data_IF_883490403444
#
_entry.id   IF_883490403444
#
_cell.length_a   1.000
_cell.length_b   1.000
_cell.length_c   1.000
_cell.angle_alpha   90.00
_cell.angle_beta   90.00
_cell.angle_gamma   90.00
#
_symmetry.space_group_name_H-M   'P 1'
#
loop_
_entity.id
_entity.type
_entity.pdbx_description
1 polymer ?
#
# COMPACT_ATOMS: atom_id res chain seq x y z
N UNK A 1 23.89 -0.63 -44.33
CA UNK A 1 24.90 -1.57 -44.11
C UNK A 1 24.24 -2.75 -43.18
N UNK A 2 23.13 -3.18 -44.11
CA UNK A 2 23.27 -4.73 -44.70
C UNK A 2 23.82 -5.83 -43.27
N UNK A 3 22.79 -6.73 -43.28
CA UNK A 3 22.49 -7.63 -43.69
C UNK A 3 21.43 -8.67 -42.42
N UNK A 4 20.39 -8.80 -42.69
CA UNK A 4 20.08 -9.97 -43.09
C UNK A 4 20.21 -11.54 -43.02
N UNK A 5 19.55 -12.30 -42.94
CA UNK A 5 19.63 -14.09 -43.09
C UNK A 5 18.10 -14.68 -42.68
N UNK A 6 17.48 -14.97 -43.38
CA UNK A 6 16.54 -15.87 -43.35
C UNK A 6 16.91 -17.49 -43.14
N UNK A 7 15.71 -17.59 -42.95
CA UNK A 7 15.21 -19.62 -43.12
C UNK A 7 15.87 -20.99 -42.96
N UNK A 8 15.01 -21.75 -42.01
CA UNK A 8 14.32 -22.32 -42.93
C UNK A 8 13.20 -22.96 -42.23
N UNK A 9 12.21 -23.40 -42.46
CA UNK A 9 11.53 -25.04 -41.77
C UNK A 9 12.08 -26.16 -42.50
N UNK A 10 11.75 -27.16 -42.24
CA UNK A 10 10.39 -28.61 -42.90
C UNK A 10 10.25 -29.28 -41.84
N UNK A 11 8.86 -29.06 -42.12
CA UNK A 11 8.08 -30.60 -42.67
C UNK A 11 7.75 -31.79 -42.26
N UNK A 12 6.10 -32.15 -42.03
CA UNK A 12 5.80 -33.08 -42.04
C UNK A 12 6.42 -34.74 -42.48
N UNK A 13 6.06 -35.92 -41.69
CA UNK A 13 6.06 -37.00 -42.60
C UNK A 13 4.87 -37.45 -41.37
N UNK A 14 3.84 -38.19 -42.07
CA UNK A 14 2.77 -38.92 -41.82
C UNK A 14 3.04 -40.74 -41.37
N UNK A 15 1.99 -41.05 -41.20
CA UNK A 15 1.85 -42.81 -41.37
C UNK A 15 1.83 -43.31 -40.08
N UNK A 16 0.89 -44.15 -39.58
CA UNK A 16 -0.31 -45.09 -39.57
C UNK A 16 -0.12 -45.98 -38.86
N UNK A 17 -1.78 -45.87 -38.54
CA UNK A 17 -2.77 -47.27 -38.22
C UNK A 17 -1.94 -49.22 -37.85
N UNK A 18 -2.82 -49.80 -36.80
CA UNK A 18 -3.50 -50.90 -36.77
C UNK A 18 -3.17 -51.23 -35.79
N UNK A 19 -4.19 -51.47 -35.17
CA UNK A 19 -5.37 -52.94 -34.74
C UNK A 19 -5.20 -53.70 -33.77
N UNK A 20 -6.43 -52.97 -32.43
CA UNK A 20 -6.88 -54.60 -32.06
C UNK A 20 -6.29 -55.76 -31.51
N UNK A 21 -6.48 -56.38 -30.27
CA UNK A 21 -6.60 -57.45 -29.57
C UNK A 21 -7.17 -57.32 -28.35
N UNK A 22 -9.07 -57.98 -28.49
CA UNK A 22 -9.40 -58.50 -27.01
C UNK A 22 -9.58 -59.55 -26.51
N UNK A 23 -9.00 -59.91 -25.33
CA UNK A 23 -9.33 -60.92 -24.42
C UNK A 23 -10.01 -61.13 -23.27
N UNK A 24 -10.92 -61.99 -22.69
CA UNK A 24 -11.63 -61.75 -22.12
C UNK A 24 -11.13 -62.32 -21.38
N UNK A 25 -10.87 -63.28 -19.63
CA UNK A 25 -11.75 -64.12 -18.96
C UNK A 25 -10.88 -64.34 -17.49
N UNK A 26 -11.84 -64.29 -16.34
CA UNK A 26 -11.95 -64.91 -15.54
C UNK A 26 -10.81 -65.48 -14.14
N UNK A 27 -11.34 -64.64 -12.79
CA UNK A 27 -11.58 -65.70 -11.78
C UNK A 27 -10.48 -66.09 -11.23
N UNK A 28 -9.94 -65.64 -9.90
CA UNK A 28 -10.25 -66.30 -8.25
C UNK A 28 -10.23 -65.92 -7.77
N UNK A 29 -10.96 -65.79 -6.48
CA UNK A 29 -10.98 -65.17 -5.22
C UNK A 29 -9.90 -65.96 -4.31
N UNK A 30 -9.00 -65.33 -3.55
CA UNK A 30 -8.48 -65.96 -3.01
C UNK A 30 -8.22 -64.46 -1.36
N UNK A 31 -8.68 -64.39 -0.64
CA UNK A 31 -9.11 -63.66 0.50
C UNK A 31 -7.76 -63.48 1.29
N UNK A 32 -6.35 -63.11 1.16
CA UNK A 32 -5.28 -63.08 2.25
C UNK A 32 -4.98 -62.17 3.19
N UNK A 33 -5.74 -61.71 4.15
CA UNK A 33 -5.78 -60.62 5.60
C UNK A 33 -4.26 -60.69 5.58
N UNK A 34 -3.93 -59.95 5.12
CA UNK A 34 -2.22 -58.97 5.61
C UNK A 34 -2.60 -58.14 6.59
N UNK A 35 -2.11 -58.09 7.91
CA UNK A 35 -1.98 -57.20 8.46
C UNK A 35 -1.01 -56.47 8.79
N UNK A 36 -1.29 -55.60 7.86
CA UNK A 36 0.17 -54.57 7.88
C UNK A 36 -0.24 -53.85 9.38
N UNK A 37 0.76 -53.51 9.76
CA UNK A 37 1.36 -53.02 10.73
C UNK A 37 2.24 -52.08 10.74
N UNK A 38 1.30 -50.72 10.31
CA UNK A 38 1.50 -49.63 10.16
C UNK A 38 2.47 -49.03 11.38
N UNK A 39 3.74 -48.78 11.28
CA UNK A 39 4.67 -48.47 12.40
C UNK A 39 3.94 -46.75 12.07
N UNK A 40 3.59 -46.25 13.52
CA UNK A 40 2.89 -44.68 13.24
C UNK A 40 4.14 -44.09 13.60
N UNK A 41 5.54 -43.79 12.51
CA UNK A 41 5.98 -41.92 12.75
C UNK A 41 5.24 -41.71 13.19
N UNK A 42 4.93 -40.91 14.15
CA UNK A 42 4.13 -39.74 14.94
C UNK A 42 4.64 -38.78 13.72
N UNK A 43 3.86 -38.52 13.15
CA UNK A 43 3.49 -37.18 12.32
C UNK A 43 2.67 -36.43 13.06
N UNK A 44 3.43 -35.37 13.22
CA UNK A 44 2.86 -33.79 13.93
C UNK A 44 1.82 -33.46 13.06
N UNK A 45 0.28 -34.05 14.37
CA UNK A 45 -0.50 -33.77 13.29
C UNK A 45 -1.19 -32.05 12.85
N UNK A 46 -1.80 -32.02 12.07
CA UNK A 46 -2.00 -30.31 11.27
C UNK A 46 -2.57 -29.47 12.38
N UNK A 47 -2.52 -28.61 13.40
CA UNK A 47 -2.66 -28.39 14.19
C UNK A 47 -3.94 -26.97 13.34
N UNK A 48 -5.01 -27.28 13.72
CA UNK A 48 -5.97 -26.43 13.17
C UNK A 48 -6.12 -25.04 14.63
N UNK A 49 -6.21 -23.71 13.70
CA UNK A 49 -6.81 -22.72 14.25
C UNK A 49 -7.98 -23.00 15.71
N UNK A 50 -8.57 -22.28 16.48
CA UNK A 50 -9.50 -21.93 16.87
C UNK A 50 -10.75 -21.98 16.10
N UNK A 51 -10.60 -21.27 14.68
CA UNK A 51 -11.24 -20.82 13.43
C UNK A 51 -11.13 -21.80 12.60
N UNK A 52 -10.78 -22.97 12.56
CA UNK A 52 -10.46 -24.45 12.56
C UNK A 52 -10.10 -23.99 10.84
N UNK A 53 -8.90 -22.92 10.54
CA UNK A 53 -7.62 -23.19 9.53
C UNK A 53 -7.02 -23.76 9.82
N UNK A 54 -6.79 -24.75 8.35
CA UNK A 54 -5.44 -25.74 8.46
C UNK A 54 -4.32 -24.34 8.40
N UNK A 55 -3.25 -25.10 9.80
CA UNK A 55 -2.00 -24.90 9.44
C UNK A 55 -1.04 -25.67 9.35
N UNK A 56 -0.17 -25.72 8.21
CA UNK A 56 1.08 -26.40 8.16
C UNK A 56 1.74 -26.65 9.24
N UNK A 57 2.18 -28.07 9.23
CA UNK A 57 3.29 -28.64 10.55
C UNK A 57 4.57 -27.83 10.30
N UNK A 58 4.66 -27.39 11.64
CA UNK A 58 5.79 -26.50 12.01
C UNK A 58 6.48 -27.15 11.51
N UNK A 59 8.29 -26.75 11.02
CA UNK A 59 9.41 -26.89 10.60
C UNK A 59 10.53 -26.30 11.08
N UNK A 60 11.85 -26.78 11.66
CA UNK A 60 13.10 -26.21 12.04
C UNK A 60 12.68 -25.36 10.29
N UNK A 61 13.97 -24.42 10.16
CA UNK A 61 14.64 -23.73 8.67
C UNK A 61 14.23 -22.03 8.82
N UNK A 62 14.81 -21.43 8.17
CA UNK A 62 15.00 -19.88 7.66
C UNK A 62 13.46 -19.37 7.75
N UNK A 63 13.10 -18.48 8.35
CA UNK A 63 11.98 -17.70 7.83
C UNK A 63 12.22 -16.63 6.72
N UNK A 64 11.43 -16.76 5.70
CA UNK A 64 11.13 -15.99 4.38
C UNK A 64 10.65 -15.26 4.60
N UNK A 65 11.34 -13.86 4.61
CA UNK A 65 10.69 -12.42 5.00
C UNK A 65 10.76 -11.62 3.58
N UNK A 66 9.58 -11.36 2.96
CA UNK A 66 9.40 -10.38 2.09
C UNK A 66 9.45 -8.64 2.33
N UNK A 67 9.87 -7.81 1.51
CA UNK A 67 10.34 -6.70 2.36
C UNK A 67 10.94 -5.84 0.90
N UNK A 68 9.95 -4.40 0.91
CA UNK A 68 10.75 -3.32 -0.18
C UNK A 68 12.16 -2.81 0.63
N UNK A 69 12.76 -1.90 -0.24
CA UNK A 69 14.11 -1.58 -0.17
C UNK A 69 14.19 -0.80 1.37
N UNK A 70 12.72 0.03 1.78
CA UNK A 70 12.47 0.86 3.04
C UNK A 70 12.48 -0.17 4.33
N UNK A 71 11.76 -1.10 4.59
CA UNK A 71 11.58 -2.27 5.59
C UNK A 71 13.04 -3.02 5.32
N UNK A 72 14.08 -3.04 4.55
CA UNK A 72 14.69 -4.06 4.51
C UNK A 72 15.80 -3.77 5.82
N UNK A 73 15.82 -2.18 6.16
CA UNK A 73 16.63 -2.03 7.49
C UNK A 73 16.24 -2.74 8.66
N UNK A 74 14.41 -3.03 8.71
CA UNK A 74 13.89 -3.59 9.64
C UNK A 74 14.50 -4.82 9.76
N UNK A 75 13.87 -5.73 8.98
CA UNK A 75 14.26 -7.13 8.68
C UNK A 75 15.85 -7.47 9.25
N UNK A 76 17.20 -6.87 8.49
CA UNK A 76 18.11 -6.60 9.25
C UNK A 76 18.43 -6.53 10.45
N UNK A 77 17.44 -5.12 11.29
CA UNK A 77 17.67 -5.05 12.16
C UNK A 77 17.07 -6.36 13.65
N UNK A 78 15.89 -6.84 12.93
CA UNK A 78 15.51 -7.59 13.59
C UNK A 78 16.72 -9.12 13.88
N UNK A 79 16.87 -9.44 12.41
CA UNK A 79 18.10 -10.95 12.32
C UNK A 79 19.26 -10.49 13.31
N UNK A 80 19.89 -9.15 13.74
CA UNK A 80 20.98 -9.09 14.56
C UNK A 80 20.80 -8.67 16.10
N UNK A 81 18.99 -8.65 16.54
CA UNK A 81 18.52 -8.65 17.79
C UNK A 81 18.07 -10.44 18.12
N UNK A 82 18.01 -10.76 17.32
CA UNK A 82 17.18 -11.87 17.03
C UNK A 82 18.41 -13.47 16.21
N UNK A 83 19.54 -13.53 16.47
CA UNK A 83 20.31 -14.65 15.82
C UNK A 83 20.03 -15.77 15.93
N UNK A 84 19.23 -16.23 16.90
CA UNK A 84 18.49 -17.60 16.75
C UNK A 84 17.65 -17.54 15.91
N UNK A 85 17.23 -16.64 15.07
CA UNK A 85 16.09 -16.82 13.59
C UNK A 85 16.75 -16.67 13.03
N UNK A 86 16.68 -17.56 11.74
CA UNK A 86 17.30 -17.38 10.64
C UNK A 86 16.64 -16.79 9.65
N UNK A 87 16.41 -15.76 8.98
CA UNK A 87 16.03 -14.83 8.04
C UNK A 87 16.29 -14.93 6.66
N UNK A 88 15.71 -15.33 5.48
CA UNK A 88 15.91 -15.68 4.57
C UNK A 88 15.05 -14.36 3.93
N UNK A 89 15.82 -13.28 3.65
CA UNK A 89 15.16 -11.55 3.16
C UNK A 89 15.28 -11.50 2.26
N UNK A 90 13.91 -11.72 0.98
CA UNK A 90 13.85 -10.76 -0.43
C UNK A 90 13.39 -9.80 -0.52
N UNK A 91 13.86 -8.87 -1.34
CA UNK A 91 13.41 -7.74 -1.97
C UNK A 91 12.85 -8.17 -2.62
N UNK A 92 11.99 -6.84 -2.74
CA UNK A 92 11.10 -6.71 -3.76
C UNK A 92 10.43 -5.31 -4.00
N UNK A 93 9.47 -4.89 -4.81
CA UNK A 93 9.25 -3.14 -4.50
C UNK A 93 7.62 -3.14 -3.85
N UNK A 94 7.54 -3.95 -2.83
CA UNK A 94 5.97 -4.01 -2.29
C UNK A 94 4.71 -3.66 -2.53
N UNK A 95 4.85 -3.94 -3.97
CA UNK A 95 3.83 -3.67 -4.96
C UNK A 95 3.46 -2.16 -4.76
N UNK A 96 4.38 -0.90 -4.82
CA UNK A 96 4.38 0.61 -4.70
C UNK A 96 3.71 0.64 -6.31
N UNK A 97 2.89 1.93 -6.11
CA UNK A 97 2.61 2.37 -7.92
C UNK A 97 1.43 1.59 -8.39
N UNK A 98 1.00 1.05 -7.50
CA UNK A 98 -0.03 -0.48 -8.20
C UNK A 98 0.28 -1.88 -8.87
N UNK A 99 2.07 -1.59 -8.68
CA UNK A 99 2.62 -3.11 -8.80
C UNK A 99 1.43 -3.99 -8.24
N UNK A 100 1.56 -5.22 -9.26
CA UNK A 100 0.77 -6.84 -8.99
C UNK A 100 1.65 -8.06 -8.61
N UNK A 101 2.80 -7.44 -8.53
CA UNK A 101 3.93 -8.41 -8.10
C UNK A 101 3.77 -9.93 -7.07
N UNK A 102 3.41 -9.23 -6.07
CA UNK A 102 2.77 -10.02 -4.95
C UNK A 102 1.18 -11.35 -5.47
N UNK A 103 0.62 -10.47 -5.62
CA UNK A 103 -0.84 -10.93 -6.53
C UNK A 103 -0.33 -12.24 -7.78
N UNK A 104 0.66 -12.05 -8.58
CA UNK A 104 1.31 -12.64 -9.89
C UNK A 104 1.75 -13.56 -8.91
N UNK A 105 3.18 -13.70 -7.88
CA UNK A 105 3.34 -14.42 -7.30
C UNK A 105 2.65 -16.11 -6.40
N UNK A 106 1.94 -14.67 -5.72
CA UNK A 106 0.56 -15.80 -4.96
C UNK A 106 -0.22 -16.98 -6.03
N UNK A 107 -0.55 -16.31 -7.08
CA UNK A 107 -1.27 -17.37 -7.79
C UNK A 107 -0.40 -18.45 -8.25
N UNK A 108 1.18 -18.04 -8.45
CA UNK A 108 1.79 -19.52 -9.07
C UNK A 108 1.91 -20.25 -7.89
N UNK A 109 2.29 -19.51 -6.77
CA UNK A 109 2.61 -20.64 -5.93
C UNK A 109 1.26 -21.38 -5.48
N UNK A 110 0.18 -20.92 -5.05
CA UNK A 110 -1.39 -21.71 -4.84
C UNK A 110 -1.63 -22.54 -6.41
N UNK A 111 -0.82 -22.68 -7.69
CA UNK A 111 -0.68 -23.42 -8.70
C UNK A 111 -0.01 -24.62 -8.74
N UNK A 112 1.61 -23.65 -7.79
CA UNK A 112 2.27 -25.09 -7.71
C UNK A 112 2.46 -26.15 -6.52
N UNK A 113 1.92 -25.61 -5.35
CA UNK A 113 1.84 -26.14 -3.98
C UNK A 113 2.91 -25.48 -2.76
N UNK A 114 3.59 -24.68 -3.72
CA UNK A 114 4.79 -24.59 -2.72
C UNK A 114 5.69 -23.02 -2.82
N UNK A 115 6.50 -22.60 -2.40
CA UNK A 115 7.09 -21.19 -2.71
C UNK A 115 6.63 -20.13 -1.85
N UNK A 116 5.37 -19.75 -1.20
CA UNK A 116 5.26 -19.05 -0.46
C UNK A 116 6.08 -18.34 0.61
N UNK A 117 6.17 -17.15 0.49
CA UNK A 117 6.88 -16.21 1.72
C UNK A 117 6.06 -16.39 3.02
N UNK A 118 6.49 -16.24 4.09
CA UNK A 118 6.26 -16.60 5.55
C UNK A 118 5.48 -15.02 5.91
N UNK A 119 6.80 -14.07 5.77
CA UNK A 119 6.02 -12.99 5.96
C UNK A 119 6.05 -11.76 5.00
N UNK A 120 5.04 -11.30 4.44
CA UNK A 120 5.22 -10.11 3.63
C UNK A 120 4.86 -9.02 4.34
N UNK A 121 5.71 -7.61 3.86
CA UNK A 121 5.70 -6.18 3.84
C UNK A 121 4.72 -6.33 2.54
N UNK A 122 3.45 -5.18 2.31
CA UNK A 122 2.86 -4.63 1.05
C UNK A 122 2.69 -3.47 1.51
N UNK A 123 2.71 -2.16 0.72
CA UNK A 123 2.40 -0.79 0.57
C UNK A 123 1.38 -0.67 0.15
N UNK A 124 0.30 -1.43 -0.12
CA UNK A 124 -0.97 -1.36 -0.98
C UNK A 124 -2.27 -2.16 0.15
N UNK A 125 -3.13 -1.21 -0.14
CA UNK A 125 -4.46 -1.52 1.14
C UNK A 125 -5.28 -2.45 0.87
N UNK A 126 -5.16 -2.51 -1.02
CA UNK A 126 -6.07 -3.35 -1.48
C UNK A 126 -5.18 -5.04 -1.58
N UNK A 127 -4.51 -4.86 -1.50
CA UNK A 127 -3.61 -6.37 -1.30
C UNK A 127 -3.95 -7.29 -0.31
N UNK A 128 -4.67 -6.79 1.06
CA UNK A 128 -4.80 -7.43 2.05
C UNK A 128 -6.82 -8.20 1.37
N UNK A 129 -7.25 -7.60 1.16
CA UNK A 129 -8.73 -8.09 1.19
C UNK A 129 -8.22 -9.32 -0.24
N UNK A 130 -7.29 -8.79 -1.10
CA UNK A 130 -7.11 -10.08 -2.45
C UNK A 130 -6.80 -11.10 -1.62
N UNK A 131 -5.54 -10.92 -0.90
CA UNK A 131 -4.58 -12.12 0.13
C UNK A 131 -5.56 -13.10 0.41
N UNK A 132 -6.66 -12.33 1.03
CA UNK A 132 -7.38 -13.47 2.23
C UNK A 132 -8.46 -14.21 0.86
N UNK A 133 -8.88 -13.57 0.24
CA UNK A 133 -9.72 -14.22 -1.35
C UNK A 133 -9.13 -15.29 -2.04
N UNK A 134 -7.89 -15.09 -1.82
CA UNK A 134 -6.75 -15.91 -2.83
C UNK A 134 -6.30 -17.10 -1.47
N UNK A 135 -6.18 -17.10 -0.56
CA UNK A 135 -5.59 -18.06 0.58
C UNK A 135 -4.45 -18.35 1.08
N UNK A 136 -4.28 -17.24 0.60
CA UNK A 136 -2.82 -16.41 1.18
C UNK A 136 -2.55 -15.86 2.83
N UNK A 137 -3.49 -15.16 3.13
CA UNK A 137 -3.64 -14.39 4.57
C UNK A 137 -3.52 -15.56 5.95
N UNK A 138 -2.91 -15.46 6.41
CA UNK A 138 -3.20 -16.69 7.78
C UNK A 138 -4.27 -15.14 8.88
N UNK A 139 -5.69 -15.64 9.55
CA UNK A 139 -5.96 -15.04 10.26
C UNK A 139 -5.56 -14.32 11.77
N UNK A 140 -5.02 -13.37 12.08
CA UNK A 140 -3.83 -13.09 13.47
C UNK A 140 -4.82 -12.80 14.85
N UNK A 141 -6.23 -12.57 14.71
CA UNK A 141 -7.21 -12.49 15.86
C UNK A 141 -7.32 -14.03 16.51
N UNK A 142 -7.38 -14.85 15.50
CA UNK A 142 -7.84 -16.43 15.74
C UNK A 142 -6.59 -17.29 16.61
N UNK A 143 -6.10 -16.12 17.98
CA UNK A 143 -5.04 -17.05 18.68
C UNK A 143 -3.52 -17.08 17.90
N UNK A 144 -3.43 -16.27 17.09
CA UNK A 144 -1.84 -16.13 16.93
C UNK A 144 -1.25 -14.80 17.44
N UNK A 145 -2.10 -13.91 17.29
CA UNK A 145 -1.66 -12.44 18.12
C UNK A 145 -2.44 -12.45 19.80
N UNK A 146 -1.95 -12.14 20.80
CA UNK A 146 -2.07 -11.74 21.93
C UNK A 146 -3.34 -10.47 21.61
N UNK A 147 -4.51 -10.30 22.62
CA UNK A 147 -5.25 -9.35 22.69
C UNK A 147 -4.54 -8.44 23.13
N UNK A 148 -4.26 -8.25 23.71
CA UNK A 148 -3.45 -6.58 24.35
C UNK A 148 -2.31 -6.12 23.35
N UNK A 149 -1.37 -6.78 22.45
CA UNK A 149 -1.04 -6.18 20.96
C UNK A 149 -1.67 -5.93 20.15
N UNK A 150 -2.76 -6.32 20.28
CA UNK A 150 -4.06 -5.66 19.11
C UNK A 150 -4.82 -4.53 19.45
N UNK A 151 -4.88 -4.13 21.29
CA UNK A 151 -5.61 -3.76 21.87
C UNK A 151 -4.09 -1.78 21.76
N UNK A 152 -3.15 -1.85 21.74
CA UNK A 152 -2.17 -1.28 21.26
C UNK A 152 -2.33 -0.43 20.07
N UNK A 153 -2.55 -0.73 19.14
CA UNK A 153 -2.60 0.16 17.91
C UNK A 153 -3.84 1.32 17.92
N UNK A 154 -3.42 2.16 17.28
CA UNK A 154 -4.48 3.03 17.28
C UNK A 154 -6.06 3.33 16.96
N UNK A 155 -6.94 3.51 17.30
CA UNK A 155 -8.33 3.11 16.60
C UNK A 155 -7.85 3.55 15.09
N UNK A 156 -8.87 2.41 14.61
CA UNK A 156 -9.45 2.07 13.28
C UNK A 156 -8.07 1.63 12.33
N UNK A 157 -6.61 1.51 13.26
CA UNK A 157 -5.55 1.49 12.37
C UNK A 157 -5.50 0.16 11.54
N UNK A 158 -5.80 -0.77 11.80
CA UNK A 158 -6.15 -2.16 11.87
C UNK A 158 -7.28 -2.45 10.42
N UNK A 159 -8.30 -1.46 10.51
CA UNK A 159 -9.61 -1.37 9.68
C UNK A 159 -9.11 -1.99 8.19
N UNK A 160 -8.29 -1.49 7.36
CA UNK A 160 -7.66 -2.10 6.42
C UNK A 160 -7.39 -3.54 6.56
N UNK A 161 -7.16 -4.07 7.75
CA UNK A 161 -6.47 -5.18 7.73
C UNK A 161 -7.48 -6.41 8.40
N UNK A 162 -9.24 -5.53 8.32
CA UNK A 162 -10.38 -6.65 8.77
C UNK A 162 -11.17 -6.49 7.31
N UNK A 163 -11.34 -8.09 7.21
CA UNK A 163 -12.21 -9.05 6.40
C UNK A 163 -12.86 -9.32 6.74
N UNK A 164 -13.82 -9.14 6.45
CA UNK A 164 -15.41 -10.20 7.23
C UNK A 164 -15.61 -10.19 8.67
N UNK A 165 -14.58 -9.11 9.62
CA UNK A 165 -14.69 -9.04 11.01
C UNK A 165 -13.31 -10.27 11.62
N UNK A 166 -12.75 -10.74 10.52
CA UNK A 166 -11.34 -11.16 11.03
C UNK A 166 -10.15 -10.26 10.21
N UNK A 167 -9.00 -10.17 11.43
CA UNK A 167 -8.00 -9.52 11.15
C UNK A 167 -6.95 -10.63 10.67
N UNK A 168 -6.23 -10.00 9.54
CA UNK A 168 -5.57 -10.83 8.43
C UNK A 168 -3.72 -10.11 8.48
N UNK A 169 -3.91 -8.99 9.06
CA UNK A 169 -2.83 -8.64 8.81
C UNK A 169 -1.87 -7.42 9.93
N UNK A 170 -1.21 -6.55 10.36
CA UNK A 170 -1.42 -5.51 10.93
C UNK A 170 -0.75 -4.58 10.12
N UNK A 171 -1.30 -3.21 10.47
CA UNK A 171 -0.60 -2.01 10.17
C UNK A 171 0.64 -1.31 9.97
N UNK A 172 1.21 -1.07 9.54
CA UNK A 172 2.94 -0.56 9.70
C UNK A 172 3.00 0.38 10.20
N UNK A 173 2.54 1.65 9.87
CA UNK A 173 2.29 3.27 9.64
C UNK A 173 0.93 3.68 9.15
N UNK A 174 0.55 4.62 9.84
CA UNK A 174 -0.33 5.58 9.68
C UNK A 174 -0.06 6.70 8.61
N UNK A 175 -0.83 6.97 7.36
CA UNK A 175 -0.47 7.65 6.40
C UNK A 175 -1.49 8.71 5.95
N UNK A 176 -2.06 8.70 6.83
CA UNK A 176 -2.94 10.52 6.76
C UNK A 176 -2.34 11.19 5.88
N UNK A 177 -2.84 12.00 5.30
CA UNK A 177 -2.62 13.57 4.46
C UNK A 177 -2.42 14.95 5.17
N UNK A 178 -1.56 15.62 5.67
CA UNK A 178 -0.89 16.62 5.81
C UNK A 178 -0.29 17.48 5.04
N UNK A 179 -0.64 18.75 5.71
CA UNK A 179 0.50 19.55 4.72
C UNK A 179 2.00 20.36 5.22
N UNK A 180 2.99 19.43 3.66
CA UNK A 180 4.14 20.09 4.48
C UNK A 180 5.13 21.47 3.86
N UNK A 181 5.24 22.16 4.49
CA UNK A 181 5.89 23.54 3.81
C UNK A 181 7.23 23.82 4.82
N UNK A 182 8.07 24.39 3.19
CA UNK A 182 8.90 25.21 3.53
C UNK A 182 9.11 26.36 4.20
N UNK A 183 9.21 26.16 5.87
CA UNK A 183 8.76 27.49 6.65
C UNK A 183 10.26 28.99 6.44
N UNK A 184 11.65 28.49 6.21
CA UNK A 184 11.87 29.53 5.53
C UNK A 184 11.60 30.04 4.65
N UNK A 185 11.25 29.58 3.21
CA UNK A 185 10.31 30.07 1.87
C UNK A 185 9.27 30.74 2.41
N UNK A 186 8.29 30.31 3.23
CA UNK A 186 7.10 30.66 3.36
C UNK A 186 7.54 32.05 4.21
N UNK A 187 8.13 32.27 5.16
CA UNK A 187 8.32 33.38 6.04
C UNK A 187 9.30 34.41 4.83
N UNK A 188 10.56 33.82 4.58
CA UNK A 188 10.85 34.91 3.49
C UNK A 188 9.98 35.65 2.45
N UNK A 189 8.75 34.89 2.19
CA UNK A 189 7.85 35.54 0.71
C UNK A 189 6.90 36.23 1.45
N UNK A 190 6.73 35.72 3.01
CA UNK A 190 5.84 36.34 4.16
C UNK A 190 4.36 36.35 3.36
N UNK A 191 4.28 34.67 3.35
CA UNK A 191 3.06 33.93 2.95
C UNK A 191 2.80 33.12 4.07
N UNK A 192 1.45 32.66 4.83
CA UNK A 192 0.77 31.70 5.82
C UNK A 192 0.34 30.43 4.88
N UNK A 193 0.48 29.06 6.22
CA UNK A 193 0.25 28.26 5.58
C UNK A 193 -1.63 28.62 5.67
N UNK A 194 -2.36 28.14 4.55
CA UNK A 194 -3.64 28.27 4.25
C UNK A 194 -4.89 27.20 5.16
N UNK A 195 -5.61 27.72 5.77
CA UNK A 195 -6.52 27.09 6.18
C UNK A 195 -7.49 26.28 5.40
N UNK A 196 -8.21 26.81 4.55
CA UNK A 196 -8.80 26.07 3.80
C UNK A 196 -8.56 26.18 2.10
N UNK A 197 -8.96 25.18 1.20
CA UNK A 197 -8.57 25.02 -0.21
C UNK A 197 -8.67 26.22 -0.79
N UNK A 198 -10.11 27.12 -0.23
CA UNK A 198 -9.80 28.43 -1.22
C UNK A 198 -8.67 29.17 -0.79
N UNK A 199 -8.22 29.15 0.51
CA UNK A 199 -7.20 29.88 0.87
C UNK A 199 -5.57 29.27 0.13
N UNK A 200 -5.56 28.08 -0.12
CA UNK A 200 -4.89 27.32 -0.78
C UNK A 200 -4.39 27.24 -2.21
N UNK A 201 -5.74 27.82 -2.97
CA UNK A 201 -6.21 28.18 -4.48
C UNK A 201 -4.97 29.58 -4.44
N UNK A 202 -5.86 30.65 -3.67
CA UNK A 202 -5.34 31.63 -3.82
C UNK A 202 -3.99 32.49 -3.58
N UNK A 203 -3.26 31.46 -2.51
CA UNK A 203 -1.57 30.95 -2.03
C UNK A 203 -0.91 30.49 -3.44
N UNK A 204 -1.34 29.32 -4.03
CA UNK A 204 -1.11 28.99 -5.87
C UNK A 204 -1.09 30.18 -6.64
N UNK A 205 -2.28 30.94 -6.81
CA UNK A 205 -2.10 31.72 -7.64
C UNK A 205 -1.48 33.24 -7.14
N UNK A 206 -1.30 33.29 -6.24
CA UNK A 206 -0.23 34.80 -5.86
C UNK A 206 1.08 33.88 -6.47
N UNK A 207 1.47 32.65 -5.53
CA UNK A 207 2.97 31.83 -6.38
C UNK A 207 3.19 32.03 -7.64
N UNK A 208 1.96 31.85 -8.19
CA UNK A 208 2.88 31.71 -9.72
C UNK A 208 2.60 33.78 -10.39
N UNK A 209 2.30 34.42 -9.73
CA UNK A 209 1.92 35.46 -10.22
C UNK A 209 3.43 36.17 -9.92
N UNK A 210 4.29 36.03 -8.17
CA UNK A 210 4.82 37.28 -7.61
C UNK A 210 6.47 36.46 -7.44
N UNK A 211 6.26 34.28 -7.46
CA UNK A 211 7.27 34.11 -7.59
C UNK A 211 7.29 32.91 -8.50
N UNK A 212 7.14 33.11 -9.61
CA UNK A 212 6.94 31.90 -10.90
C UNK A 212 8.05 30.95 -10.88
N UNK A 213 7.99 29.45 -10.59
CA UNK A 213 8.39 28.37 -10.60
C UNK A 213 8.46 27.77 -9.33
N UNK A 214 8.22 28.67 -8.27
CA UNK A 214 7.90 27.96 -7.30
C UNK A 214 6.45 26.93 -7.07
N UNK A 215 6.44 25.95 -6.42
CA UNK A 215 5.64 24.68 -5.97
C UNK A 215 4.70 25.32 -4.94
N UNK A 216 3.06 24.98 -4.96
CA UNK A 216 2.38 24.73 -3.95
C UNK A 216 1.29 23.18 -3.58
N UNK A 217 2.20 22.19 -4.93
CA UNK A 217 1.60 20.86 -5.24
C UNK A 217 2.37 20.17 -5.95
N UNK A 218 1.81 19.23 -6.03
CA UNK A 218 2.17 18.22 -6.86
C UNK A 218 1.14 17.00 -6.98
N UNK A 219 0.70 16.93 -8.50
CA UNK A 219 -0.50 15.89 -9.17
C UNK A 219 0.63 14.50 -10.11
N UNK A 220 1.62 14.25 -10.17
CA UNK A 220 2.61 13.50 -10.85
C UNK A 220 2.57 12.10 -10.51
N UNK A 221 2.04 11.75 -9.45
CA UNK A 221 2.35 10.23 -8.89
C UNK A 221 0.92 9.58 -8.96
N UNK A 222 0.63 8.60 -8.98
CA UNK A 222 -0.16 7.85 -8.83
C UNK A 222 -1.00 7.54 -8.01
N UNK A 223 -0.82 8.16 -7.07
CA UNK A 223 -1.73 8.30 -5.24
C UNK A 223 -1.68 9.54 -5.38
N UNK A 224 -1.85 10.48 -6.74
CA UNK A 224 -2.81 11.91 -6.26
C UNK A 224 -4.02 11.69 -5.73
N UNK A 225 -4.86 10.99 -6.17
CA UNK A 225 -6.36 11.11 -5.93
C UNK A 225 -6.43 10.96 -4.35
N UNK A 226 -5.49 10.29 -3.91
CA UNK A 226 -5.73 9.91 -2.28
C UNK A 226 -4.95 10.78 -1.87
N UNK A 227 -4.27 11.59 -2.32
CA UNK A 227 -3.78 12.82 -1.09
C UNK A 227 -4.75 13.95 -1.40
N UNK A 228 -5.34 14.39 -2.74
CA UNK A 228 -6.35 16.08 -3.33
C UNK A 228 -7.82 15.49 -3.21
N UNK A 229 -8.19 14.21 -3.44
CA UNK A 229 -9.86 13.57 -3.82
C UNK A 229 -10.08 13.06 -2.73
N UNK A 230 -9.36 12.61 -1.71
CA UNK A 230 -10.19 11.54 -0.82
C UNK A 230 -10.47 12.72 0.10
N UNK A 231 -9.38 13.44 0.78
CA UNK A 231 -9.35 14.71 1.26
C UNK A 231 -10.17 15.76 0.89
N UNK A 232 -10.51 16.11 -0.47
CA UNK A 232 -11.75 17.02 -0.77
C UNK A 232 -13.13 16.10 -0.49
N UNK A 233 -12.93 14.75 -0.21
CA UNK A 233 -14.59 14.02 0.34
C UNK A 233 -15.34 13.52 -0.95
N UNK A 234 -14.13 12.99 -1.89
CA UNK A 234 -14.76 12.49 -3.46
C UNK A 234 -15.09 11.30 -3.58
N UNK A 235 -16.43 10.85 -4.43
CA UNK A 235 -17.20 9.50 -3.73
C UNK A 235 -16.33 8.40 -4.87
N UNK A 236 -15.20 8.94 -4.82
CA UNK A 236 -14.89 7.84 -6.33
C UNK A 236 -14.67 6.33 -5.81
N UNK A 237 -14.84 6.21 -4.47
CA UNK A 237 -14.23 4.89 -4.19
C UNK A 237 -14.92 3.99 -2.43
N UNK A 238 -16.20 3.90 -2.62
CA UNK A 238 -16.95 4.27 -1.64
C UNK A 238 -17.32 2.58 -1.78
N UNK A 239 -16.36 1.65 -0.73
CA UNK A 239 -16.74 0.41 -0.48
C UNK A 239 -17.85 0.04 0.53
N UNK A 240 -19.19 -0.32 -0.14
CA UNK A 240 -20.22 -0.30 0.84
C UNK A 240 -19.98 -1.63 1.57
N UNK A 241 -19.49 -2.82 1.24
CA UNK A 241 -19.50 -4.04 1.84
C UNK A 241 -18.70 -4.63 0.64
N UNK A 242 -18.34 -6.04 1.51
CA UNK A 242 -17.16 -6.82 1.00
C UNK A 242 -16.99 -7.09 -0.22
N UNK A 243 -18.14 -7.01 -1.28
CA UNK A 243 -18.20 -6.99 -2.55
C UNK A 243 -19.36 -6.07 -3.20
N UNK A 244 -19.08 -4.68 -2.77
CA UNK A 244 -20.09 -3.82 -2.63
C UNK A 244 -19.21 -2.67 -2.93
N UNK A 245 -19.75 -1.43 -4.39
CA UNK A 245 -18.80 -0.08 -4.32
C UNK A 245 -19.66 0.60 -4.81
N UNK A 246 -19.82 1.84 -3.99
CA UNK A 246 -20.47 2.98 -5.23
C UNK A 246 -19.26 3.79 -5.30
N UNK A 247 -19.24 4.29 -6.88
CA UNK A 247 -18.50 5.00 -7.65
C UNK A 247 -18.94 6.27 -8.07
N UNK A 248 -18.50 7.31 -7.59
CA UNK A 248 -19.23 8.56 -8.06
C UNK A 248 -18.18 9.65 -8.07
N UNK A 249 -17.40 9.99 -9.17
CA UNK A 249 -16.42 10.86 -9.50
C UNK A 249 -16.76 12.15 -10.11
N UNK A 250 -18.32 11.87 -10.72
CA UNK A 250 -19.11 13.20 -10.87
C UNK A 250 -19.97 14.04 -9.82
N UNK A 251 -19.49 13.91 -8.41
CA UNK A 251 -19.93 14.24 -7.52
C UNK A 251 -19.32 15.85 -7.17
N UNK A 252 -19.78 16.63 -6.60
CA UNK A 252 -19.58 18.22 -6.53
C UNK A 252 -17.97 18.35 -5.90
N UNK A 253 -17.93 17.43 -4.86
CA UNK A 253 -16.68 17.39 -4.09
C UNK A 253 -15.25 16.73 -5.33
N UNK A 254 -15.74 16.12 -5.93
CA UNK A 254 -14.84 15.52 -7.07
C UNK A 254 -14.56 16.54 -7.38
N UNK A 255 -15.71 16.99 -8.62
CA UNK A 255 -15.18 18.13 -9.59
C UNK A 255 -14.90 19.41 -8.75
N UNK A 256 -14.78 19.85 -7.47
CA UNK A 256 -14.21 20.91 -6.81
C UNK A 256 -13.01 20.81 -6.31
N UNK A 257 -12.33 19.90 -5.96
CA UNK A 257 -11.19 18.94 -5.56
C UNK A 257 -10.23 19.55 -7.56
N UNK A 258 -10.99 18.40 -8.43
CA UNK A 258 -10.38 18.85 -9.64
C UNK A 258 -10.04 19.76 -10.12
N UNK A 259 -11.47 20.47 -9.90
CA UNK A 259 -11.23 22.46 -10.67
C UNK A 259 -9.88 23.10 -10.00
N UNK A 260 -9.97 22.68 -8.63
CA UNK A 260 -8.89 23.16 -8.12
C UNK A 260 -7.56 22.91 -8.13
N UNK A 261 -7.14 22.21 -8.71
CA UNK A 261 -5.59 20.83 -9.13
C UNK A 261 -5.83 21.42 -10.47
N UNK A 262 -6.77 21.70 -11.33
CA UNK A 262 -6.09 22.16 -12.84
C UNK A 262 -6.41 23.79 -12.88
N UNK A 263 -6.54 24.78 -11.81
CA UNK A 263 -5.95 25.78 -12.13
C UNK A 263 -4.90 25.95 -10.98
N UNK A 264 -4.28 25.08 -10.56
CA UNK A 264 -2.93 25.17 -9.71
C UNK A 264 -1.98 24.52 -11.48
N UNK A 265 -2.37 23.76 -12.08
CA UNK A 265 -1.13 22.82 -13.07
C UNK A 265 -1.62 24.10 -13.91
N UNK A 266 -2.72 24.55 -14.46
CA UNK A 266 -2.64 25.66 -15.72
C UNK A 266 -1.87 26.73 -14.89
N UNK A 267 -2.23 27.68 -13.94
CA UNK A 267 -0.86 28.67 -13.60
C UNK A 267 0.24 28.16 -13.26
N UNK A 268 0.83 26.74 -13.72
CA UNK A 268 2.10 26.13 -13.07
C UNK A 268 2.73 26.61 -11.35
N UNK A 269 2.04 26.31 -10.32
CA UNK A 269 1.91 26.34 -9.07
C UNK A 269 1.79 24.91 -8.82
N UNK A 270 1.55 24.40 -9.36
CA UNK A 270 1.67 22.63 -9.18
C UNK A 270 1.98 21.96 -10.62
N UNK A 271 2.89 20.89 -10.01
CA UNK A 271 4.13 20.19 -10.72
C UNK A 271 2.85 18.93 -11.24
N UNK A 272 3.42 18.45 -12.51
CA UNK A 272 2.82 17.65 -13.26
C UNK A 272 3.59 16.15 -13.03
N UNK A 273 4.81 16.20 -12.69
CA UNK A 273 6.20 15.22 -12.44
C UNK A 273 6.34 14.84 -10.85
N UNK A 274 6.26 13.84 -11.44
CA UNK A 274 6.11 12.63 -9.21
C UNK A 274 7.05 13.42 -8.99
N UNK A 275 7.38 13.35 -7.39
CA UNK A 275 7.95 13.63 -6.50
C UNK A 275 9.08 12.40 -6.41
N UNK A 276 8.64 11.39 -6.75
CA UNK A 276 10.35 10.23 -7.05
C UNK A 276 10.93 10.40 -8.23
N UNK A 277 10.56 11.38 -9.27
CA UNK A 277 11.59 11.02 -10.29
C UNK A 277 12.60 12.07 -10.59
N UNK A 278 13.44 11.75 -10.68
CA UNK A 278 14.55 12.47 -11.10
C UNK A 278 14.72 13.51 -11.95
N UNK A 279 13.63 14.12 -12.41
CA UNK A 279 13.39 15.25 -13.17
C UNK A 279 13.25 16.32 -12.16
N UNK A 280 11.49 15.47 -10.89
CA UNK A 280 11.23 16.37 -9.94
C UNK A 280 12.74 16.62 -8.94
N UNK A 281 13.24 15.66 -8.60
CA UNK A 281 14.55 16.08 -7.86
C UNK A 281 15.48 16.71 -8.01
N UNK A 282 15.84 16.95 -9.79
CA UNK A 282 16.89 17.68 -10.20
C UNK A 282 16.39 19.37 -10.36
N UNK A 283 14.97 19.44 -10.92
CA UNK A 283 14.59 20.79 -11.52
C UNK A 283 13.93 21.69 -10.18
N UNK A 284 12.93 20.69 -9.71
CA UNK A 284 11.89 21.58 -8.57
C UNK A 284 12.02 21.09 -6.93
N UNK A 285 12.86 20.43 -6.78
CA UNK A 285 13.40 19.67 -5.59
C UNK A 285 13.39 21.24 -3.86
N UNK A 286 14.11 22.28 -4.49
CA UNK A 286 14.44 23.18 -4.03
C UNK A 286 13.17 24.29 -4.43
N UNK A 287 12.22 24.27 -4.98
CA UNK A 287 11.31 25.23 -5.40
C UNK A 287 9.63 24.79 -5.00
N UNK A 288 9.63 23.52 -3.80
CA UNK A 288 9.00 23.47 -3.14
C UNK A 288 8.27 24.42 -1.83
N UNK A 289 7.48 25.09 -2.14
CA UNK A 289 6.99 26.21 -0.92
C UNK A 289 6.18 25.49 0.13
N UNK A 290 5.15 24.52 -0.74
CA UNK A 290 4.28 23.59 0.43
C UNK A 290 3.65 22.68 -0.54
N UNK A 291 3.24 21.68 0.14
CA UNK A 291 2.82 20.17 -0.76
C UNK A 291 1.70 19.83 0.56
N UNK A 292 0.74 19.47 0.11
CA UNK A 292 0.08 18.08 0.55
C UNK A 292 0.31 17.05 0.51
N UNK A 293 0.64 16.09 1.58
CA UNK A 293 1.01 14.96 1.30
C UNK A 293 1.24 13.91 2.37
N UNK A 294 1.22 12.13 2.09
CA UNK A 294 1.33 11.43 3.57
C UNK A 294 2.29 11.90 4.85
N UNK A 295 1.96 11.19 5.89
CA UNK A 295 2.71 11.57 7.03
C UNK A 295 4.02 10.93 6.97
N UNK A 296 4.66 10.46 6.10
CA UNK A 296 5.74 9.38 5.44
C UNK A 296 6.55 10.81 4.12
N UNK A 297 6.04 11.87 3.65
CA UNK A 297 6.70 12.52 2.89
C UNK A 297 8.05 13.39 3.54
N UNK A 298 7.86 13.81 4.90
CA UNK A 298 8.79 13.94 6.02
C UNK A 298 10.00 13.62 5.61
N UNK A 299 10.14 12.19 5.95
CA UNK A 299 11.42 11.38 5.87
C UNK A 299 11.41 11.12 4.03
N UNK A 300 10.44 9.98 3.37
CA UNK A 300 11.12 9.44 2.59
C UNK A 300 10.86 10.70 0.82
N UNK A 301 10.19 11.58 0.95
CA UNK A 301 10.35 12.64 -0.09
C UNK A 301 11.61 13.64 0.11
N UNK A 302 10.72 14.56 1.51
CA UNK A 302 11.64 15.66 1.30
C UNK A 302 12.99 15.32 2.04
N UNK A 303 13.84 14.61 2.89
CA UNK A 303 15.04 14.32 3.56
C UNK A 303 15.63 13.42 3.01
N UNK A 304 14.88 12.08 1.91
CA UNK A 304 15.81 11.12 1.43
C UNK A 304 15.53 11.30 -0.27
N UNK A 305 14.75 12.10 -0.72
CA UNK A 305 14.34 11.85 -2.18
C UNK A 305 15.22 13.62 -2.76
N UNK A 306 14.36 14.51 -2.07
CA UNK A 306 14.67 15.75 -2.23
C UNK A 306 15.90 16.10 -1.96
N UNK A 307 16.46 15.71 -0.59
CA UNK A 307 17.80 15.99 -0.02
C UNK A 307 17.36 17.41 0.63
N UNK A 308 16.33 18.07 1.04
CA UNK A 308 15.75 19.15 1.40
C UNK A 308 16.88 19.27 3.06
N UNK A 309 17.54 20.42 3.43
CA UNK A 309 18.61 20.29 4.04
C UNK A 309 17.39 20.06 6.11
N UNK A 310 17.98 19.96 6.50
CA UNK A 310 17.76 20.24 8.06
C UNK A 310 16.87 21.49 8.35
N UNK A 311 16.14 21.75 9.45
CA UNK A 311 15.43 23.39 9.81
C UNK A 311 14.86 24.08 8.32
N UNK A 312 14.23 22.84 7.71
CA UNK A 312 13.40 23.81 6.63
C UNK A 312 11.84 23.67 6.41
N UNK A 313 12.01 22.04 6.59
CA UNK A 313 10.69 21.16 7.09
C UNK A 313 9.72 21.41 7.99
N UNK A 314 8.18 22.49 7.93
CA UNK A 314 7.56 21.81 8.88
C UNK A 314 6.07 21.22 8.42
N UNK A 315 5.47 21.04 9.41
CA UNK A 315 4.00 20.55 9.01
C UNK A 315 2.76 21.06 9.50
N UNK A 316 1.35 21.32 8.18
CA UNK A 316 0.39 21.65 9.53
C UNK A 316 -0.90 21.08 8.78
N UNK A 317 -2.31 21.09 9.55
CA UNK A 317 -2.95 20.55 9.25
C UNK A 317 -3.25 20.69 7.70
N UNK A 318 -4.28 19.62 7.02
CA UNK A 318 -4.60 19.99 5.82
C UNK A 318 -5.47 20.99 5.08
N UNK A 319 -5.62 21.95 4.62
CA UNK A 319 -6.91 22.53 4.05
C UNK A 319 -8.24 21.84 4.49
N UNK A 320 -9.29 22.65 4.78
CA UNK A 320 -10.70 22.31 4.67
C UNK A 320 -11.20 22.87 3.61
N UNK A 321 -12.32 22.68 3.27
CA UNK A 321 -13.23 23.80 2.27
C UNK A 321 -13.99 24.19 3.37
N UNK A 322 -14.17 25.95 3.06
CA UNK A 322 -15.22 26.48 3.65
C UNK A 322 -16.18 25.85 3.60
N UNK A 323 -17.04 26.09 4.90
CA UNK A 323 -18.71 25.44 5.11
C UNK A 323 -18.57 23.51 5.26
N UNK A 324 -17.06 22.95 4.78
CA UNK A 324 -17.52 21.49 5.46
C UNK A 324 -17.49 21.46 6.80
N UNK A 325 -18.52 20.56 7.52
CA UNK A 325 -18.87 20.62 8.53
C UNK A 325 -17.61 19.85 9.68
N UNK A 326 -17.30 18.95 9.10
CA UNK A 326 -16.28 18.04 10.16
C UNK A 326 -14.68 18.14 8.90
N UNK A 327 -13.47 17.82 9.98
CA UNK A 327 -12.36 17.80 9.27
C UNK A 327 -12.12 16.24 8.46
N UNK A 328 -11.42 16.22 7.55
CA UNK A 328 -10.99 15.41 6.54
C UNK A 328 -9.56 15.53 6.25
N UNK A 329 -9.22 14.16 5.74
CA UNK A 329 -7.84 14.27 5.19
C UNK A 329 -8.32 12.79 4.08
N UNK A 330 -7.30 12.69 3.44
CA UNK A 330 -7.02 11.67 2.61
C UNK A 330 -5.98 10.43 3.01
N UNK A 331 -5.63 9.53 2.52
CA UNK A 331 -4.69 8.47 3.34
C UNK A 331 -4.11 7.49 1.85
N UNK A 332 -2.70 7.70 2.12
CA UNK A 332 -1.81 7.04 1.00
C UNK A 332 -0.62 6.11 1.42
N UNK A 333 -0.98 4.77 1.06
CA UNK A 333 -0.43 3.68 1.79
C UNK A 333 -0.41 3.31 3.17
N UNK A 334 0.91 4.00 3.75
CA UNK A 334 1.30 3.02 5.02
C UNK A 334 0.88 2.00 5.65
N UNK A 335 1.09 0.61 4.37
CA UNK A 335 1.83 -0.67 4.46
C UNK A 335 0.90 -1.51 5.27
N UNK A 336 1.31 -2.77 5.28
CA UNK A 336 0.83 -3.89 5.70
C UNK A 336 1.50 -5.09 5.62
N UNK A 337 1.43 -5.49 6.93
CA UNK A 337 2.50 -6.73 6.92
C UNK A 337 1.61 -8.41 7.21
N UNK A 338 1.57 -8.94 6.22
CA UNK A 338 1.19 -10.47 6.11
C UNK A 338 1.83 -11.29 6.48
N UNK A 339 1.41 -12.47 7.37
CA UNK A 339 1.34 -13.60 7.47
C UNK A 339 1.04 -14.87 6.93
N UNK A 340 1.81 -15.65 6.14
CA UNK A 340 0.90 -16.91 5.54
C UNK A 340 0.24 -17.77 5.98
N UNK A 341 -1.12 -18.29 5.86
CA UNK A 341 -1.63 -19.15 6.13
C UNK A 341 -0.50 -20.45 5.89
N UNK A 342 0.14 -20.46 4.87
CA UNK A 342 1.21 -21.96 4.59
C UNK A 342 2.37 -22.12 4.86
N UNK A 343 2.66 -21.19 5.84
CA UNK A 343 3.69 -20.74 6.50
C UNK A 343 4.07 -22.05 7.29
N UNK A 344 5.47 -22.76 7.20
CA UNK A 344 5.96 -24.14 8.41
C UNK A 344 6.41 -23.01 9.41
N UNK A 345 6.39 -21.58 9.57
CA UNK A 345 7.22 -20.84 10.74
C UNK A 345 6.11 -19.81 11.65
N UNK A 346 4.89 -19.88 11.93
CA UNK A 346 3.82 -19.19 12.47
C UNK A 346 4.65 -18.50 13.32
N UNK A 347 4.82 -19.36 14.31
CA UNK A 347 5.48 -18.22 15.85
C UNK A 347 6.31 -17.48 15.55
N UNK A 348 7.78 -17.82 14.76
CA UNK A 348 8.72 -16.72 14.26
C UNK A 348 7.99 -16.65 13.63
N UNK A 349 6.80 -16.30 12.78
CA UNK A 349 6.85 -15.13 11.41
C UNK A 349 5.71 -14.13 12.25
N UNK A 350 4.85 -14.61 13.51
CA UNK A 350 4.09 -13.73 13.87
C UNK A 350 4.91 -12.87 15.62
N UNK A 351 5.59 -13.66 15.67
CA UNK A 351 7.10 -13.02 16.28
C UNK A 351 7.47 -11.80 15.85
N UNK A 352 8.32 -11.82 14.55
CA UNK A 352 8.83 -11.35 13.66
C UNK A 352 8.07 -9.68 13.72
N UNK A 353 6.40 -10.40 13.16
CA UNK A 353 5.25 -9.36 12.81
C UNK A 353 4.99 -8.25 14.18
N UNK A 354 5.17 -8.92 15.18
CA UNK A 354 4.64 -8.50 16.34
C UNK A 354 5.90 -7.37 16.81
N UNK A 355 6.84 -7.90 16.77
CA UNK A 355 8.49 -6.73 16.30
C UNK A 355 8.45 -6.13 15.34
N UNK A 356 8.22 -6.17 14.28
CA UNK A 356 8.19 -5.03 13.27
C UNK A 356 7.04 -4.31 13.55
N UNK A 357 6.00 -3.96 13.85
CA UNK A 357 4.62 -3.42 14.36
C UNK A 357 5.16 -2.40 15.18
N UNK A 358 5.28 -3.10 17.01
CA UNK A 358 5.40 -2.59 17.78
C UNK A 358 6.18 -1.76 18.82
N UNK A 359 7.89 -2.70 18.08
CA UNK A 359 8.59 -2.46 19.20
C UNK A 359 9.17 -1.34 19.45
N UNK A 360 9.59 -0.86 20.37
CA UNK A 360 9.63 1.02 20.92
C UNK A 360 11.14 1.78 20.11
N UNK A 361 11.75 0.30 19.97
CA UNK A 361 13.35 0.63 19.60
C UNK A 361 13.53 0.91 18.16
N UNK A 362 12.75 0.17 17.37
CA UNK A 362 12.45 0.54 15.62
C UNK A 362 11.40 1.16 15.50
N UNK A 363 10.02 0.87 15.82
CA UNK A 363 8.85 1.64 15.81
C UNK A 363 9.07 3.19 16.13
N UNK A 364 9.29 3.06 17.61
CA UNK A 364 9.54 4.51 17.91
C UNK A 364 10.33 5.22 17.84
N UNK A 365 11.28 5.28 17.02
CA UNK A 365 12.83 5.59 16.96
C UNK A 365 13.11 6.02 15.75
N UNK A 366 13.24 4.89 15.08
CA UNK A 366 13.90 4.51 13.86
C UNK A 366 13.10 4.27 12.45
N UNK A 367 11.85 4.19 12.92
CA UNK A 367 10.67 3.84 11.52
C UNK A 367 10.62 5.15 10.51
N UNK A 368 10.76 4.39 9.68
CA UNK A 368 10.14 5.86 8.48
C UNK A 368 9.21 6.42 8.14
N UNK A 369 8.02 5.71 8.61
CA UNK A 369 6.49 6.57 8.49
C UNK A 369 6.04 6.61 10.80
N UNK A 370 4.90 6.92 9.98
CA UNK A 370 4.45 7.21 11.51
C UNK A 370 3.84 6.32 12.09
N UNK A 371 4.19 5.61 13.11
CA UNK A 371 3.77 4.36 13.42
C UNK A 371 2.14 3.89 13.98
N UNK A 372 2.02 3.00 13.10
CA UNK A 372 0.33 2.38 13.51
C UNK A 372 -0.17 2.25 15.08
N UNK A 373 1.03 2.01 16.08
CA UNK A 373 1.07 1.46 17.47
C UNK A 373 0.88 2.61 18.30
N UNK A 374 0.30 2.80 19.04
CA UNK A 374 -0.20 4.00 19.11
C UNK A 374 1.01 4.46 20.59
N UNK A 375 1.42 3.45 21.44
CA UNK A 375 3.13 3.79 22.13
C UNK A 375 3.83 4.13 21.93
N UNK A 376 4.18 3.38 20.40
CA UNK A 376 5.06 3.76 19.66
C UNK A 376 4.89 5.20 18.99
N UNK A 377 4.38 5.59 18.53
CA UNK A 377 4.13 6.81 17.45
C UNK A 377 4.06 8.29 18.42
N UNK A 378 3.74 8.26 20.15
CA UNK A 378 4.22 9.12 20.78
C UNK A 378 5.85 9.12 20.98
N UNK A 379 6.50 8.26 21.18
CA UNK A 379 7.96 8.20 21.17
C UNK A 379 8.43 8.60 19.44
N UNK A 380 7.91 8.04 18.34
CA UNK A 380 8.54 8.56 17.33
C UNK A 380 8.40 10.22 17.20
N UNK A 381 7.39 10.52 17.85
CA UNK A 381 7.27 12.39 17.81
C UNK A 381 8.23 12.89 18.33
N UNK A 382 8.48 12.24 19.56
CA UNK A 382 9.58 13.00 20.29
C UNK A 382 10.96 12.35 19.61
N UNK A 383 11.27 11.50 19.13
CA UNK A 383 12.45 11.37 18.96
C UNK A 383 12.51 12.32 17.19
N UNK A 384 11.70 12.63 16.41
CA UNK A 384 11.61 12.94 15.35
C UNK A 384 12.06 14.61 15.76
N UNK A 385 11.53 15.23 17.09
CA UNK A 385 11.52 16.62 17.36
C UNK A 385 12.93 16.53 17.59
N UNK A 386 13.93 15.57 18.35
CA UNK A 386 15.29 15.43 18.98
C UNK A 386 15.76 15.60 17.93
N UNK A 387 15.52 14.34 16.84
CA UNK A 387 16.40 14.33 15.64
C UNK A 387 16.81 16.14 15.02
N UNK A 388 15.79 16.81 15.17
CA UNK A 388 16.33 18.45 14.81
C UNK A 388 16.46 18.57 13.43
N UNK A 389 15.46 17.32 12.12
CA UNK A 389 15.44 17.72 10.85
C UNK A 389 14.42 18.46 10.53
N UNK A 390 13.07 18.86 11.48
CA UNK A 390 11.88 19.05 11.09
C UNK A 390 11.65 20.56 12.06
N UNK A 391 11.13 21.69 11.36
CA UNK A 391 11.20 22.88 12.09
C UNK A 391 9.63 22.95 13.04
N UNK A 392 9.17 23.52 14.16
CA UNK A 392 8.28 23.73 14.97
C UNK A 392 7.40 22.03 15.69
N UNK A 393 6.57 22.17 15.49
CA UNK A 393 5.44 20.87 16.24
C UNK A 393 5.34 20.05 15.16
N UNK A 394 4.94 18.71 15.67
CA UNK A 394 4.91 17.76 14.76
C UNK A 394 3.70 16.86 14.96
N UNK A 395 2.58 17.92 16.31
CA UNK A 395 1.22 17.03 16.67
C UNK A 395 0.21 17.30 15.19
N UNK A 396 0.11 18.24 13.98
CA UNK A 396 -0.12 17.80 12.84
C UNK A 396 -0.52 16.52 12.79
N UNK A 397 0.88 15.87 12.23
CA UNK A 397 0.74 14.35 11.97
C UNK A 397 -0.48 13.16 13.03
N UNK A 398 -0.53 13.50 14.18
CA UNK A 398 -0.94 12.88 15.46
C UNK A 398 -2.88 13.50 15.20
N UNK A 399 -2.66 13.95 15.01
CA UNK A 399 -4.03 15.17 14.62
C UNK A 399 -4.47 14.74 13.49
N UNK A 400 -4.04 14.82 12.35
CA UNK A 400 -4.82 13.85 11.29
C UNK A 400 -5.05 12.76 11.24
N UNK A 401 -4.57 11.86 11.59
CA UNK A 401 -4.52 10.52 11.66
C UNK A 401 -6.07 9.91 12.29
N UNK A 402 -7.16 10.65 13.56
CA UNK A 402 -8.56 10.11 13.14
C UNK A 402 -9.38 10.98 11.99
N UNK A 403 -8.88 12.05 11.47
CA UNK A 403 -9.81 12.45 10.22
C UNK A 403 -9.89 12.07 9.08
N UNK A 404 -8.80 11.20 8.87
CA UNK A 404 -9.01 10.33 7.66
C UNK A 404 -10.34 9.45 7.44
N UNK A 405 -11.09 10.29 5.57
CA UNK A 405 -12.45 10.52 5.46
C UNK A 405 -12.49 9.06 5.54
N UNK A 406 -13.56 8.46 5.92
CA UNK A 406 -14.01 6.95 6.27
C UNK A 406 -15.32 6.84 4.71
N UNK A 407 -15.20 7.60 3.69
CA UNK A 407 -16.16 6.96 2.54
C UNK A 407 -14.84 6.83 1.32
N UNK A 408 -13.81 6.59 1.78
CA UNK A 408 -13.12 5.76 1.02
C UNK A 408 -12.74 4.56 1.44
N UNK A 409 -12.83 3.21 0.67
CA UNK A 409 -12.06 2.07 1.39
C UNK A 409 -11.08 1.28 0.58
N UNK A 410 -10.70 0.16 1.18
CA UNK A 410 -9.86 -0.67 0.43
C UNK A 410 -10.10 -1.84 -0.34
N UNK A 411 -10.68 -1.45 -1.76
CA UNK A 411 -11.39 -2.64 -2.38
C UNK A 411 -10.17 -3.85 -2.77
N UNK A 412 -10.44 -4.70 -3.93
CA UNK A 412 -9.09 -5.39 -4.33
C UNK A 412 -8.74 -4.78 -6.06
N UNK A 413 -8.94 -3.63 -5.94
CA UNK A 413 -8.44 -3.23 -7.23
C UNK A 413 -7.90 -1.54 -6.51
N UNK A 414 -6.43 -1.51 -7.50
CA UNK A 414 -5.47 -0.45 -7.30
C UNK A 414 -6.16 1.20 -7.48
N UNK A 415 -6.03 1.94 -6.87
CA UNK A 415 -6.98 3.39 -7.73
C UNK A 415 -5.81 3.95 -7.84
N UNK A 416 -4.48 3.48 -7.15
CA UNK A 416 -3.02 3.93 -7.87
C UNK A 416 -3.19 3.36 -9.33
N UNK A 417 -3.18 2.60 -9.70
CA UNK A 417 -3.11 1.57 -11.10
C UNK A 417 -4.20 2.34 -11.88
N UNK A 418 -5.42 2.49 -11.43
CA UNK A 418 -6.56 3.03 -12.45
C UNK A 418 -6.09 4.39 -12.59
N UNK A 419 -5.69 5.19 -11.72
CA UNK A 419 -5.37 6.44 -11.66
C UNK A 419 -4.05 6.77 -12.93
N UNK A 420 -2.70 5.61 -12.95
CA UNK A 420 -1.86 6.05 -13.52
C UNK A 420 -1.73 5.40 -15.34
N UNK A 421 -2.95 4.79 -15.00
CA UNK A 421 -3.29 4.11 -16.78
C UNK A 421 -4.52 5.22 -17.10
N UNK A 422 -5.21 5.57 -16.38
CA UNK A 422 -6.73 6.53 -16.66
C UNK A 422 -6.23 8.19 -16.97
N UNK A 423 -5.94 8.73 -15.86
CA UNK A 423 -5.95 10.06 -15.74
C UNK A 423 -4.22 10.56 -15.82
N UNK A 424 -3.62 10.16 -15.28
CA UNK A 424 -2.03 10.79 -15.47
C UNK A 424 -1.58 10.55 -17.05
N UNK A 425 -1.98 9.73 -18.00
CA UNK A 425 -1.52 10.03 -19.46
C UNK A 425 -2.08 11.31 -19.95
N UNK A 426 -3.47 11.69 -19.67
CA UNK A 426 -4.33 12.72 -19.95
C UNK A 426 -3.48 14.41 -19.57
N UNK A 427 -3.51 14.03 -18.76
CA UNK A 427 -2.95 15.13 -17.55
C UNK A 427 -1.19 15.83 -18.29
N UNK A 428 -0.70 14.85 -18.61
CA UNK A 428 0.82 15.10 -19.20
C UNK A 428 0.46 15.46 -20.97
N UNK A 429 -0.74 15.24 -21.09
CA UNK A 429 -0.83 15.93 -22.59
C UNK A 429 -1.66 17.33 -22.78
N UNK A 430 -1.55 17.70 -21.20
CA UNK A 430 -2.44 18.86 -21.07
C UNK A 430 -4.28 18.79 -20.97
N UNK A 431 -4.91 17.87 -20.79
CA UNK A 431 -6.05 17.65 -20.63
C UNK A 431 -6.36 18.32 -18.87
N UNK A 432 -7.22 18.83 -18.60
CA UNK A 432 -7.67 19.08 -17.62
C UNK A 432 -8.17 17.40 -16.19
N UNK A 433 -7.68 17.68 -15.09
CA UNK A 433 -8.59 16.31 -14.79
C UNK A 433 -10.23 16.40 -14.44
N UNK A 434 -10.66 17.70 -14.92
CA UNK A 434 -12.22 17.69 -14.44
C UNK A 434 -12.51 16.91 -15.92
N UNK A 435 -11.76 17.36 -17.22
CA UNK A 435 -12.07 16.00 -18.70
C UNK A 435 -11.91 15.13 -18.20
N UNK A 436 -11.25 14.58 -17.54
CA UNK A 436 -10.97 13.34 -17.16
C UNK A 436 -11.99 11.84 -16.41
N UNK A 437 -12.63 12.76 -15.13
CA UNK A 437 -13.30 12.27 -14.46
C UNK A 437 -14.45 11.22 -15.19
N UNK A 438 -14.49 11.54 -15.82
CA UNK A 438 -15.52 10.15 -16.95
C UNK A 438 -14.90 9.02 -16.97
N UNK A 439 -13.86 9.27 -17.95
CA UNK A 439 -12.93 8.10 -18.03
C UNK A 439 -12.21 7.21 -16.89
N UNK A 440 -12.15 7.99 -15.67
CA UNK A 440 -11.75 7.57 -14.62
C UNK A 440 -12.72 6.82 -13.72
N UNK A 441 -14.02 7.32 -13.68
CA UNK A 441 -15.17 6.80 -13.64
C UNK A 441 -15.15 5.34 -13.87
N UNK A 442 -15.52 5.25 -15.60
CA UNK A 442 -15.72 4.31 -16.34
C UNK A 442 -14.37 2.99 -15.94
N UNK A 443 -13.40 3.48 -16.24
CA UNK A 443 -12.15 2.41 -15.38
C UNK A 443 -12.42 2.08 -13.78
N UNK A 444 -12.96 2.57 -12.95
CA UNK A 444 -12.94 2.12 -12.02
C UNK A 444 -14.16 1.00 -11.91
N UNK A 445 -15.43 1.01 -12.44
CA UNK A 445 -16.11 0.32 -12.67
C UNK A 445 -16.10 -0.97 -13.40
N UNK A 446 -15.12 -0.98 -13.94
CA UNK A 446 -14.59 -2.01 -14.79
C UNK A 446 -13.73 -2.91 -13.89
N UNK A 447 -12.85 -2.24 -13.57
CA UNK A 447 -11.91 -3.27 -12.39
C UNK A 447 -12.80 -3.47 -11.28
N UNK A 448 -13.40 -2.89 -10.91
CA UNK A 448 -14.47 -3.36 -9.66
C UNK A 448 -15.39 -4.78 -9.95
N UNK A 449 -15.87 -4.34 -11.01
CA UNK A 449 -16.74 -5.76 -11.70
C UNK A 449 -15.60 -6.86 -12.31
N UNK A 450 -14.60 -6.44 -12.86
CA UNK A 450 -14.01 -7.55 -12.92
C UNK A 450 -13.29 -8.14 -11.69
N UNK A 451 -13.09 -7.35 -10.58
CA UNK A 451 -13.03 -8.17 -8.89
C UNK A 451 -13.96 -8.20 -8.39
N UNK A 452 -15.25 -8.70 -9.03
CA UNK A 452 -16.36 -9.35 -8.92
C UNK A 452 -16.84 -8.34 -7.55
N UNK A 453 -16.65 -7.13 -7.87
CA UNK A 453 -18.00 -6.04 -7.24
C UNK A 453 -19.48 -5.95 -7.92
N UNK A 454 -20.31 -5.61 -7.17
CA UNK A 454 -21.28 -5.07 -7.36
C UNK A 454 -21.36 -3.62 -7.24
N UNK A 455 -21.57 -2.61 -8.31
CA UNK A 455 -21.30 -1.53 -8.53
C UNK A 455 -22.58 -0.50 -8.44
N UNK A 456 -22.83 0.39 -7.26
CA UNK A 456 -23.98 1.47 -7.56
C UNK A 456 -22.98 2.93 -8.21
N UNK A 457 -23.86 3.66 -8.58
CA UNK A 457 -23.53 4.73 -9.12
C UNK A 457 -23.95 6.04 -7.97
#
# INVERSE_FOLDING_TARGET
MESFMMLTKPSAGTGARARRGAALLVGCTTALALALTACSSGGAGARTSKDGFAQVAQADGALTVWVDATRMAAAKQYQQLHPEVKLDIVSYDGDANGSNYLQTKVQLFNRTGKGWPDVVFSSQNNEVTWAVDAGFAAPLDKGLLPAATLGGFAKGANDVCTVNGTLYCLRNDLSQVVLWYNAPLMKQFGYETPATWEDYAELGRRVAAEHPGYLVGDAGDAFTPEIYLWAGKCGANQITGAKAVTVNTGSEACTRMAGLMDGLIANKSMSTTGVFSTDFAKNEADKVLLMPGPAWYGGAVFKDTLKTPAQQIAVAPIPQWKGDGSPATGNVGGGTWLVSQHSAHLEAATDFLTWVTTDNAYQGATAPGFPAYAPAADNWLKAQAAAGYFVGDLAPLKDAAPQVWPGWGSGQFSQEAIWAATVKPGMTQGRSIVSLLPAWHDSIVKYAKSSGYQVSQ
#
